data_IF_730546661966
#
_entry.id   IF_730546661966
#
_cell.length_a   1.000
_cell.length_b   1.000
_cell.length_c   1.000
_cell.angle_alpha   90.00
_cell.angle_beta   90.00
_cell.angle_gamma   90.00
#
_symmetry.space_group_name_H-M   'P 1'
#
loop_
_entity.id
_entity.type
_entity.pdbx_description
1 polymer ?
#
# COMPACT_ATOMS: atom_id res chain seq x y z
N UNK A 1 -2.72 39.41 59.20
CA UNK A 1 -2.75 38.91 58.96
C UNK A 1 -2.93 38.24 57.31
N UNK A 2 -2.25 38.03 57.28
CA UNK A 2 -2.56 37.39 56.49
C UNK A 2 -2.77 37.07 55.16
N UNK A 3 -2.54 36.57 54.57
CA UNK A 3 -2.44 36.15 53.89
C UNK A 3 -2.57 35.48 52.52
N UNK A 4 -2.08 35.30 52.48
CA UNK A 4 -2.02 34.83 51.49
C UNK A 4 -2.52 34.25 50.37
N UNK A 5 -1.95 33.79 49.94
CA UNK A 5 -2.44 34.15 49.24
C UNK A 5 -2.21 33.11 47.95
N UNK A 6 -2.29 32.66 47.65
CA UNK A 6 -2.29 32.70 46.46
C UNK A 6 -2.01 31.70 45.56
N UNK A 7 -2.09 31.65 45.04
CA UNK A 7 -1.99 31.08 44.39
C UNK A 7 -2.22 30.58 43.11
N UNK A 8 -2.26 30.13 42.95
CA UNK A 8 -2.14 29.93 42.11
C UNK A 8 -1.91 29.51 40.98
N UNK A 9 -1.81 29.04 40.87
CA UNK A 9 -1.53 28.61 39.78
C UNK A 9 -1.76 28.28 39.02
N UNK A 10 -1.76 27.72 38.54
CA UNK A 10 -1.87 27.65 37.83
C UNK A 10 -1.68 26.85 36.53
N UNK A 11 -1.20 26.65 36.10
CA UNK A 11 -1.76 26.33 35.82
C UNK A 11 -2.12 25.72 34.11
N UNK A 12 -1.48 25.49 33.94
CA UNK A 12 -1.74 25.10 33.12
C UNK A 12 -1.35 24.59 32.62
N UNK A 13 -0.94 24.20 31.94
CA UNK A 13 -1.67 23.80 31.01
C UNK A 13 -1.35 23.12 30.03
N UNK A 14 -1.18 23.31 29.46
CA UNK A 14 -1.45 23.02 28.35
C UNK A 14 -1.15 22.07 27.87
N UNK A 15 -0.98 22.17 28.04
CA UNK A 15 -0.74 21.44 26.75
C UNK A 15 -0.70 21.02 25.87
N UNK A 16 -0.78 20.90 25.18
CA UNK A 16 -0.80 20.65 25.00
C UNK A 16 -0.80 20.39 23.73
N UNK A 17 -0.32 20.35 23.73
CA UNK A 17 -0.35 19.36 22.91
C UNK A 17 -0.20 19.21 21.70
N UNK A 18 -0.52 19.29 21.58
CA UNK A 18 -0.75 18.81 20.82
C UNK A 18 -0.55 18.26 20.49
N UNK A 19 -0.50 18.39 20.24
CA UNK A 19 -0.74 17.74 19.73
C UNK A 19 -0.53 17.08 19.34
N UNK A 20 -0.55 17.41 18.95
CA UNK A 20 -0.61 17.02 17.73
C UNK A 20 -0.65 16.81 17.18
N UNK A 21 0.20 16.73 17.05
CA UNK A 21 -0.02 16.66 16.01
C UNK A 21 0.26 15.82 15.96
N UNK A 22 -0.03 16.30 16.12
CA UNK A 22 0.37 15.34 15.52
C UNK A 22 0.15 14.73 14.16
N UNK A 23 0.28 15.08 14.14
CA UNK A 23 0.22 14.28 13.44
C UNK A 23 0.10 14.11 13.20
N UNK A 24 -0.13 13.82 12.66
CA UNK A 24 -0.22 13.98 12.50
C UNK A 24 0.10 13.12 11.22
N UNK A 25 0.22 13.57 10.36
CA UNK A 25 0.88 12.56 9.78
C UNK A 25 0.35 12.30 8.63
N UNK A 26 -0.27 12.11 8.70
CA UNK A 26 -0.28 12.34 7.59
C UNK A 26 -1.51 11.02 6.79
N UNK A 27 -2.30 11.86 6.54
CA UNK A 27 -3.07 11.40 6.18
C UNK A 27 -2.48 10.55 4.30
N UNK A 28 -1.38 11.96 4.17
CA UNK A 28 -1.12 11.81 2.45
C UNK A 28 -0.34 10.18 2.78
N UNK A 29 0.27 10.31 3.83
CA UNK A 29 1.22 8.93 3.77
C UNK A 29 0.17 7.71 3.78
N UNK A 30 -0.94 7.63 4.57
CA UNK A 30 -1.70 7.21 4.56
C UNK A 30 -2.52 6.39 3.34
N UNK A 31 -2.48 7.24 2.39
CA UNK A 31 -3.11 6.89 1.26
C UNK A 31 -2.61 5.82 0.24
N UNK A 32 -0.97 6.14 0.67
CA UNK A 32 -0.40 5.65 -0.36
C UNK A 32 -0.24 3.99 -0.53
N UNK A 33 -0.77 3.88 1.07
CA UNK A 33 -0.92 2.18 1.22
C UNK A 33 -2.31 1.32 1.34
N UNK A 34 -3.57 2.55 0.43
CA UNK A 34 -4.98 1.99 0.22
C UNK A 34 -5.02 1.09 -0.74
N UNK A 35 -3.54 1.54 -1.73
CA UNK A 35 -4.01 0.31 -2.90
C UNK A 35 -3.37 -0.50 -2.79
N UNK A 36 -3.28 -1.88 -2.44
CA UNK A 36 -2.41 -2.74 -2.53
C UNK A 36 -2.92 -4.13 -3.28
N UNK A 37 -3.98 -4.12 -3.42
CA UNK A 37 -4.72 -5.62 -4.41
C UNK A 37 -4.63 -4.88 -6.07
N UNK A 38 -4.06 -6.23 -6.97
CA UNK A 38 -4.32 -5.79 -8.06
C UNK A 38 -5.51 -7.05 -8.91
N UNK A 39 -6.61 -6.80 -9.24
CA UNK A 39 -7.63 -7.57 -9.48
C UNK A 39 -7.04 -8.16 -11.08
N UNK A 40 -7.06 -9.57 -11.21
CA UNK A 40 -6.72 -9.79 -12.57
C UNK A 40 -8.59 -10.57 -12.80
N UNK A 41 -8.92 -9.47 -14.23
CA UNK A 41 -9.92 -9.74 -14.22
C UNK A 41 -10.54 -9.73 -15.33
N UNK A 42 -11.11 -10.56 -16.59
CA UNK A 42 -10.97 -10.37 -17.81
C UNK A 42 -10.11 -9.65 -18.35
N UNK A 43 -9.24 -11.07 -18.70
CA UNK A 43 -7.66 -10.55 -19.16
C UNK A 43 -6.82 -9.35 -19.20
N UNK A 44 -7.21 -8.65 -17.63
CA UNK A 44 -6.58 -7.97 -17.73
C UNK A 44 -6.06 -7.54 -16.02
N UNK A 45 -5.11 -6.52 -15.86
CA UNK A 45 -4.60 -5.89 -14.49
C UNK A 45 -5.35 -4.97 -13.67
N UNK A 46 -6.23 -5.29 -12.76
CA UNK A 46 -6.56 -3.62 -12.70
C UNK A 46 -6.30 -3.28 -11.00
N UNK A 47 -5.80 -1.87 -11.03
CA UNK A 47 -5.29 -1.23 -11.88
C UNK A 47 -4.14 -1.72 -12.49
N UNK A 48 -4.11 -1.24 -14.08
CA UNK A 48 -2.95 -1.62 -14.82
C UNK A 48 -1.39 -1.01 -14.53
N UNK A 49 -1.76 0.16 -13.72
CA UNK A 49 -0.55 0.98 -12.52
C UNK A 49 -1.15 1.07 -11.48
N UNK A 50 -0.59 0.90 -10.53
CA UNK A 50 0.04 0.72 -9.22
C UNK A 50 0.98 1.25 -8.58
N UNK A 51 0.59 2.46 -7.96
CA UNK A 51 1.96 3.16 -6.95
C UNK A 51 1.99 3.00 -5.48
N UNK A 52 3.12 2.42 -4.85
CA UNK A 52 2.88 2.20 -3.46
C UNK A 52 4.19 2.61 -2.67
N UNK A 53 4.09 2.67 -1.45
CA UNK A 53 5.26 3.10 -0.58
C UNK A 53 6.09 1.40 -0.79
N UNK A 54 7.99 1.39 -0.49
CA UNK A 54 8.53 1.25 -0.18
C UNK A 54 7.99 0.07 0.84
N UNK A 55 7.79 -1.27 0.95
CA UNK A 55 7.99 -1.95 1.32
C UNK A 55 6.60 -2.80 1.90
N UNK A 56 5.53 -2.07 0.45
CA UNK A 56 3.86 -2.21 0.23
C UNK A 56 4.14 -3.86 0.05
N UNK A 57 2.81 -4.85 0.48
CA UNK A 57 2.86 -5.63 0.18
C UNK A 57 1.99 -5.71 -1.12
N UNK A 58 1.72 -5.93 -2.24
CA UNK A 58 1.10 -5.96 -3.10
C UNK A 58 0.24 -7.50 -3.45
N UNK A 59 -1.17 -7.52 -4.00
CA UNK A 59 -1.77 -8.95 -3.50
C UNK A 59 -2.56 -8.99 -4.57
N UNK A 60 -2.25 -9.87 -5.56
CA UNK A 60 -2.87 -9.99 -6.74
C UNK A 60 -3.85 -11.69 -6.70
N UNK A 61 -5.37 -10.73 -7.32
CA UNK A 61 -6.50 -11.98 -6.84
C UNK A 61 -7.10 -12.30 -8.29
N UNK A 62 -6.87 -13.36 -8.68
CA UNK A 62 -7.69 -13.74 -10.24
C UNK A 62 -9.46 -13.84 -9.67
N UNK A 63 -10.02 -12.43 -10.50
CA UNK A 63 -11.05 -12.90 -10.21
C UNK A 63 -12.01 -13.11 -11.76
N UNK A 64 -10.73 -14.29 -12.92
CA UNK A 64 -11.75 -14.44 -13.82
C UNK A 64 -11.60 -15.82 -13.52
N UNK A 65 -12.63 -16.77 -14.37
CA UNK A 65 -12.78 -17.77 -14.65
C UNK A 65 -11.78 -19.03 -15.60
N UNK A 66 -10.53 -18.08 -15.84
CA UNK A 66 -9.56 -18.87 -16.69
C UNK A 66 -8.17 -18.20 -15.66
N UNK A 67 -7.82 -19.45 -15.70
CA UNK A 67 -6.05 -19.26 -14.73
C UNK A 67 -5.51 -18.24 -15.68
N UNK A 68 -4.70 -17.45 -14.83
CA UNK A 68 -3.50 -16.08 -15.01
C UNK A 68 -2.09 -16.46 -14.26
N UNK A 69 -1.48 -15.73 -14.46
CA UNK A 69 -0.25 -15.43 -13.39
C UNK A 69 0.40 -14.06 -13.73
N UNK A 70 0.73 -13.96 -12.52
CA UNK A 70 1.61 -12.37 -11.97
C UNK A 70 3.59 -12.45 -11.98
N UNK A 71 4.62 -12.15 -13.06
CA UNK A 71 5.40 -12.58 -13.44
C UNK A 71 5.81 -11.03 -13.74
N UNK A 72 7.42 -10.85 -13.07
CA UNK A 72 7.54 -9.47 -13.28
C UNK A 72 8.32 -10.07 -14.65
N UNK A 73 9.23 -8.74 -15.57
CA UNK A 73 9.50 -8.93 -16.42
C UNK A 73 11.46 -9.43 -16.40
N UNK A 74 11.51 -8.13 -15.34
CA UNK A 74 13.07 -8.71 -14.28
C UNK A 74 13.24 -9.92 -13.52
N UNK A 75 12.32 -10.77 -13.31
CA UNK A 75 11.84 -11.58 -12.53
C UNK A 75 12.19 -11.26 -10.83
N UNK A 76 11.80 -10.04 -10.51
CA UNK A 76 11.74 -10.06 -9.26
C UNK A 76 10.89 -10.80 -8.55
N UNK A 77 9.54 -11.25 -9.19
CA UNK A 77 8.87 -11.95 -8.40
C UNK A 77 7.97 -12.62 -9.78
N UNK A 78 7.37 -14.19 -8.93
CA UNK A 78 7.02 -14.53 -10.24
C UNK A 78 5.71 -15.80 -8.89
N UNK A 79 4.62 -15.54 -9.84
CA UNK A 79 3.28 -16.28 -9.18
C UNK A 79 3.16 -17.60 -9.73
N UNK A 80 2.37 -18.44 -8.73
CA UNK A 80 2.10 -20.37 -9.82
C UNK A 80 1.46 -19.22 -10.46
N UNK A 81 0.74 -20.63 -10.94
CA UNK A 81 -0.51 -20.39 -11.91
C UNK A 81 -1.83 -20.20 -10.89
N UNK A 82 -2.65 -19.06 -10.73
CA UNK A 82 -4.00 -18.38 -9.96
C UNK A 82 -4.99 -19.32 -10.73
N UNK A 83 -5.86 -20.08 -10.38
CA UNK A 83 -6.95 -20.64 -10.27
C UNK A 83 -7.81 -19.33 -9.84
N UNK A 84 -9.45 -19.43 -10.67
CA UNK A 84 -10.35 -18.64 -9.70
C UNK A 84 -10.44 -18.31 -8.18
N UNK A 85 -9.88 -17.23 -7.67
CA UNK A 85 -9.96 -16.53 -6.44
C UNK A 85 -8.52 -17.00 -5.64
N UNK A 86 -8.11 -17.37 -6.76
CA UNK A 86 -6.67 -17.61 -5.85
C UNK A 86 -5.96 -16.31 -6.07
N UNK A 87 -4.87 -16.33 -4.93
CA UNK A 87 -4.14 -14.80 -4.91
C UNK A 87 -2.16 -15.51 -4.37
N UNK A 88 -1.75 -14.25 -4.95
CA UNK A 88 -0.21 -13.96 -4.58
C UNK A 88 0.14 -12.61 -4.63
N UNK A 89 1.08 -12.55 -3.35
CA UNK A 89 1.53 -11.43 -3.02
C UNK A 89 2.72 -11.28 -2.98
N UNK A 90 3.40 -10.18 -3.21
CA UNK A 90 4.36 -9.95 -2.94
C UNK A 90 5.24 -8.50 -2.16
N UNK A 91 6.08 -8.36 -1.21
CA UNK A 91 6.53 -7.43 -0.88
C UNK A 91 7.71 -6.76 -1.27
N UNK A 92 7.64 -5.42 -1.92
CA UNK A 92 8.41 -4.63 -2.32
C UNK A 92 9.57 -3.63 -1.47
N UNK A 93 10.31 -4.25 -1.37
CA UNK A 93 11.49 -3.38 -0.77
C UNK A 93 12.33 -2.42 -0.58
N UNK A 94 12.09 -2.35 -2.71
CA UNK A 94 12.98 -1.39 -3.19
C UNK A 94 12.29 -0.44 -4.12
N UNK A 95 12.81 0.62 -4.01
CA UNK A 95 11.97 2.12 -5.63
C UNK A 95 12.36 1.37 -6.16
N UNK A 96 11.40 1.33 -7.66
CA UNK A 96 11.65 1.10 -8.63
C UNK A 96 10.03 0.72 -9.34
N UNK A 97 10.35 0.20 -11.00
CA UNK A 97 9.39 0.05 -11.64
C UNK A 97 9.07 -0.84 -12.03
N UNK A 98 7.85 -1.89 -11.52
CA UNK A 98 8.53 -3.32 -11.79
C UNK A 98 7.04 -3.54 -12.96
N UNK A 99 7.53 -3.85 -14.35
CA UNK A 99 6.72 -4.31 -15.10
C UNK A 99 6.83 -5.67 -15.03
N UNK A 100 5.26 -6.21 -15.19
CA UNK A 100 4.69 -7.83 -15.19
C UNK A 100 3.63 -8.06 -16.30
N UNK A 101 3.88 -9.56 -16.36
CA UNK A 101 2.60 -9.95 -17.33
C UNK A 101 2.35 -11.33 -16.86
N UNK A 102 1.16 -11.88 -17.67
CA UNK A 102 0.36 -12.86 -17.40
C UNK A 102 1.51 -13.96 -18.29
N UNK A 103 2.51 -14.63 -17.71
CA UNK A 103 2.79 -15.89 -18.86
C UNK A 103 1.94 -16.72 -19.82
N UNK A 104 0.74 -16.52 -19.40
CA UNK A 104 -0.27 -17.98 -19.71
C UNK A 104 -0.73 -16.24 -21.69
N UNK A 105 -0.75 -15.37 -20.97
CA UNK A 105 -1.34 -14.11 -21.41
C UNK A 105 -0.66 -12.97 -21.96
N UNK A 106 0.31 -13.22 -22.51
CA UNK A 106 1.98 -12.15 -22.39
C UNK A 106 1.43 -11.07 -22.98
N UNK A 107 0.48 -10.71 -23.44
CA UNK A 107 -0.41 -9.49 -24.07
C UNK A 107 -0.97 -8.78 -22.72
N UNK A 108 -1.27 -9.45 -21.12
CA UNK A 108 -1.58 -8.72 -20.10
C UNK A 108 -0.42 -8.37 -19.19
N UNK A 109 -0.18 -7.06 -19.60
CA UNK A 109 0.54 -6.05 -18.71
C UNK A 109 -0.17 -5.29 -17.78
N UNK A 110 1.01 -5.37 -16.51
CA UNK A 110 0.69 -4.34 -15.41
C UNK A 110 2.40 -3.62 -15.05
N UNK A 111 1.82 -2.83 -14.55
CA UNK A 111 3.27 -2.46 -13.26
C UNK A 111 2.84 -1.32 -11.86
N UNK A 112 3.80 -2.18 -10.86
CA UNK A 112 4.16 -1.42 -9.78
C UNK A 112 5.17 -0.23 -9.60
N UNK A 113 4.80 1.02 -9.08
CA UNK A 113 5.74 1.60 -8.89
C UNK A 113 5.93 2.14 -7.82
N UNK A 114 6.78 1.56 -6.99
CA UNK A 114 7.18 2.28 -5.68
C UNK A 114 8.01 2.86 -5.67
N UNK A 115 8.10 3.59 -4.67
CA UNK A 115 8.33 4.84 -3.77
C UNK A 115 8.66 5.40 -2.78
#
# INVERSE_FOLDING_TARGET
MSTAVLFATTLGIAFAGLRAGAGSLPAAAQQKTDMTDVKIDNFSFGPAELKVAVGTTVTWTNRDDIPHTAVSTDKTFKSKVLDTDEKFSFTFSKPGTYEYFCSIHPKMTGKVVVQ
#
